data_IF_178235428235
#
_entry.id   IF_178235428235
#
_cell.length_a   1.000
_cell.length_b   1.000
_cell.length_c   1.000
_cell.angle_alpha   90.00
_cell.angle_beta   90.00
_cell.angle_gamma   90.00
#
_symmetry.space_group_name_H-M   'P 1'
#
loop_
_entity.id
_entity.type
_entity.pdbx_description
1 polymer ?
#
# COMPACT_ATOMS: atom_id res chain seq x y z
N UNK A 1 -55.80 -6.81 -22.00
CA UNK A 1 -54.02 -7.05 -21.22
C UNK A 1 -53.61 -5.52 -20.22
N UNK A 2 -53.44 -6.19 -19.34
CA UNK A 2 -52.71 -5.09 -18.53
C UNK A 2 -51.22 -4.51 -18.86
N UNK A 3 -51.41 -3.00 -19.42
CA UNK A 3 -50.09 -2.75 -19.84
C UNK A 3 -48.80 -3.35 -18.97
N UNK A 4 -47.96 -2.89 -19.45
CA UNK A 4 -46.48 -3.08 -18.69
C UNK A 4 -46.10 -2.03 -17.50
N UNK A 5 -45.96 -2.03 -16.28
CA UNK A 5 -45.64 -0.71 -15.62
C UNK A 5 -44.58 -0.12 -15.99
N UNK A 6 -44.30 1.25 -15.52
CA UNK A 6 -43.53 1.49 -15.73
C UNK A 6 -42.17 1.27 -14.35
N UNK A 7 -41.08 1.06 -14.54
CA UNK A 7 -40.18 0.66 -13.95
C UNK A 7 -39.07 1.59 -13.26
N UNK A 8 -39.02 2.02 -12.16
CA UNK A 8 -38.02 2.83 -11.63
C UNK A 8 -37.24 2.87 -10.38
N UNK A 9 -36.31 2.62 -10.86
CA UNK A 9 -34.79 1.94 -9.87
C UNK A 9 -33.72 3.14 -9.19
N UNK A 10 -33.65 3.05 -7.93
CA UNK A 10 -32.09 3.32 -7.54
C UNK A 10 -31.11 2.93 -7.02
N UNK A 11 -30.44 2.34 -8.49
CA UNK A 11 -29.37 0.92 -8.79
C UNK A 11 -28.46 0.95 -9.51
N UNK A 12 -28.43 2.75 -9.83
CA UNK A 12 -27.33 3.05 -10.52
C UNK A 12 -25.59 2.03 -10.73
N UNK A 13 -25.78 2.48 -9.10
CA UNK A 13 -24.11 1.19 -9.01
C UNK A 13 -24.25 0.10 -9.39
N UNK A 14 -25.19 -0.58 -9.38
CA UNK A 14 -25.43 -2.25 -9.89
C UNK A 14 -25.25 -2.47 -11.04
N UNK A 15 -25.96 -1.34 -12.03
CA UNK A 15 -25.91 -1.37 -13.28
C UNK A 15 -24.52 -1.26 -13.90
N UNK A 16 -23.63 -0.47 -13.37
CA UNK A 16 -22.63 0.06 -14.22
C UNK A 16 -21.51 -0.12 -13.32
N UNK A 17 -21.43 -0.37 -12.16
CA UNK A 17 -19.92 -1.04 -11.57
C UNK A 17 -19.04 -2.15 -12.07
N UNK A 18 -19.52 -2.91 -12.91
CA UNK A 18 -19.12 -4.18 -12.87
C UNK A 18 -18.69 -3.91 -14.64
N UNK A 19 -18.27 -2.74 -15.19
CA UNK A 19 -17.79 -2.59 -16.75
C UNK A 19 -16.63 -2.16 -17.00
N UNK A 20 -15.76 -1.56 -15.32
CA UNK A 20 -14.55 -1.33 -15.01
C UNK A 20 -13.71 -1.90 -14.22
N UNK A 21 -12.12 -2.71 -13.65
CA UNK A 21 -11.92 -3.12 -13.53
C UNK A 21 -10.46 -2.24 -13.47
N UNK A 22 -9.72 -1.94 -11.89
CA UNK A 22 -8.60 -1.32 -11.46
C UNK A 22 -8.13 -2.35 -11.34
N UNK A 23 -6.77 -2.43 -12.12
CA UNK A 23 -5.34 -3.53 -11.49
C UNK A 23 -4.35 -2.34 -11.84
N UNK A 24 -3.51 -2.61 -10.88
CA UNK A 24 -2.07 -1.94 -9.81
C UNK A 24 -0.72 -2.95 -10.26
N UNK A 25 0.14 -2.60 -9.80
CA UNK A 25 1.70 -3.33 -9.78
C UNK A 25 1.59 -3.08 -8.25
N UNK A 26 2.30 -4.05 -7.50
CA UNK A 26 2.61 -3.90 -6.24
C UNK A 26 4.32 -3.78 -6.22
N UNK A 27 4.73 -2.90 -5.76
CA UNK A 27 6.52 -2.11 -5.73
C UNK A 27 7.15 -2.53 -5.29
N UNK A 28 6.66 -2.56 -3.88
CA UNK A 28 7.47 -3.17 -2.39
C UNK A 28 6.38 -3.29 -1.23
N UNK A 29 7.14 -4.47 -0.41
CA UNK A 29 6.34 -4.70 0.74
C UNK A 29 7.61 -4.24 1.89
N UNK A 30 6.15 -3.51 3.27
CA UNK A 30 6.98 -3.73 4.17
C UNK A 30 6.73 -4.82 5.51
N UNK A 31 7.34 -5.23 5.77
CA UNK A 31 6.97 -6.30 6.68
C UNK A 31 6.99 -5.56 7.92
N UNK A 32 6.72 -6.47 9.10
CA UNK A 32 7.31 -6.73 10.91
C UNK A 32 8.40 -7.61 10.48
N UNK A 33 9.51 -7.36 11.64
CA UNK A 33 10.36 -8.16 11.80
C UNK A 33 10.21 -9.22 12.42
N UNK A 34 11.08 -10.19 11.86
CA UNK A 34 10.76 -11.15 12.48
C UNK A 34 12.59 -12.12 13.01
N UNK A 35 11.82 -13.14 14.12
CA UNK A 35 13.36 -13.27 14.40
C UNK A 35 13.82 -14.04 13.36
N UNK A 36 15.04 -13.98 13.49
CA UNK A 36 15.68 -15.12 12.61
C UNK A 36 15.79 -17.16 13.27
N UNK A 37 15.99 -17.82 12.65
CA UNK A 37 15.51 -19.17 13.22
C UNK A 37 17.32 -19.62 14.53
N UNK A 38 18.00 -18.13 14.05
CA UNK A 38 19.39 -19.12 15.04
C UNK A 38 19.22 -17.60 16.20
N UNK A 39 18.16 -16.51 16.55
CA UNK A 39 18.45 -16.32 17.51
C UNK A 39 18.52 -16.21 18.68
N UNK A 40 19.67 -16.09 19.17
CA UNK A 40 20.05 -16.17 20.65
C UNK A 40 20.22 -15.19 21.37
N UNK A 41 20.07 -15.17 22.96
CA UNK A 41 20.47 -13.64 23.74
C UNK A 41 21.54 -13.75 24.09
N UNK A 42 22.26 -12.95 23.87
CA UNK A 42 23.64 -13.37 24.29
C UNK A 42 23.84 -13.18 25.80
N UNK A 43 24.67 -13.16 26.74
CA UNK A 43 25.32 -13.07 28.18
C UNK A 43 25.36 -11.43 28.49
N UNK A 44 25.74 -10.66 27.59
CA UNK A 44 25.76 -9.33 27.62
C UNK A 44 24.85 -8.34 26.90
N UNK A 45 23.79 -9.27 26.77
CA UNK A 45 22.69 -8.25 25.86
C UNK A 45 21.51 -7.41 26.98
N UNK A 46 21.22 -6.42 26.84
CA UNK A 46 20.36 -5.95 27.71
C UNK A 46 18.96 -6.46 28.60
N UNK A 47 19.12 -6.38 29.79
CA UNK A 47 18.44 -6.98 30.50
C UNK A 47 16.87 -6.95 30.09
N UNK A 48 16.36 -6.13 29.38
CA UNK A 48 15.21 -5.94 29.08
C UNK A 48 15.06 -6.87 27.28
N UNK A 49 15.99 -7.21 26.79
CA UNK A 49 16.23 -8.16 26.10
C UNK A 49 15.94 -9.74 26.32
N UNK A 50 16.59 -9.93 27.74
CA UNK A 50 15.95 -11.29 28.32
C UNK A 50 14.43 -11.00 29.38
N UNK A 51 14.39 -9.98 29.73
CA UNK A 51 13.01 -10.07 30.63
C UNK A 51 12.04 -10.22 28.85
N UNK A 52 12.40 -9.61 28.33
CA UNK A 52 10.77 -9.93 26.60
C UNK A 52 11.35 -11.49 26.10
N UNK A 53 12.27 -12.50 26.18
CA UNK A 53 13.04 -13.69 25.77
C UNK A 53 12.27 -14.54 26.16
N UNK A 54 12.24 -14.15 27.90
CA UNK A 54 11.60 -15.17 28.99
C UNK A 54 9.95 -14.92 28.86
N UNK A 55 9.83 -13.47 28.00
CA UNK A 55 7.71 -13.65 27.91
C UNK A 55 7.25 -14.56 26.79
N UNK A 56 8.54 -14.42 25.80
CA UNK A 56 7.85 -15.31 24.65
C UNK A 56 8.71 -17.20 25.17
N UNK A 57 9.42 -17.10 25.74
CA UNK A 57 9.74 -18.57 25.81
C UNK A 57 8.55 -19.30 26.74
N UNK A 58 8.29 -18.83 27.87
CA UNK A 58 7.50 -18.94 28.49
C UNK A 58 5.78 -18.56 28.76
N UNK A 59 5.28 -18.03 27.24
CA UNK A 59 4.25 -18.13 26.48
C UNK A 59 3.25 -19.18 26.20
N UNK A 60 1.67 -18.66 26.70
CA UNK A 60 0.98 -20.23 26.69
C UNK A 60 -0.01 -19.49 26.90
N UNK A 61 -1.56 -20.24 26.49
CA UNK A 61 -2.70 -19.59 26.70
C UNK A 61 -3.38 -18.93 27.75
N UNK A 62 -2.52 -19.43 29.01
CA UNK A 62 -3.50 -18.42 30.54
C UNK A 62 -2.35 -17.29 30.89
N UNK A 63 -1.08 -17.35 30.28
CA UNK A 63 -0.27 -16.16 30.18
C UNK A 63 -0.43 -15.12 29.04
N UNK A 64 -1.22 -15.13 28.10
CA UNK A 64 -1.26 -14.60 26.97
C UNK A 64 -1.52 -12.68 27.19
N UNK A 65 -2.53 -12.64 28.04
CA UNK A 65 -3.19 -11.53 28.69
C UNK A 65 -1.77 -10.78 29.35
N UNK A 66 -1.12 -11.29 30.11
CA UNK A 66 -0.19 -10.25 30.90
C UNK A 66 0.82 -10.39 29.98
N UNK A 67 1.18 -11.69 29.26
CA UNK A 67 2.15 -11.32 28.26
C UNK A 67 2.24 -10.36 27.67
N UNK A 68 1.28 -9.90 27.08
CA UNK A 68 0.74 -9.02 25.79
C UNK A 68 1.15 -7.37 26.46
N UNK A 69 0.61 -7.29 27.94
CA UNK A 69 1.14 -6.00 28.47
C UNK A 69 2.46 -5.70 28.88
N UNK A 70 2.82 -6.85 29.44
CA UNK A 70 4.65 -6.70 29.79
C UNK A 70 5.65 -6.39 28.33
N UNK A 71 5.14 -6.87 27.61
CA UNK A 71 5.84 -6.72 26.12
C UNK A 71 5.76 -5.42 25.46
N UNK A 72 4.58 -5.03 25.53
CA UNK A 72 4.35 -3.59 25.53
C UNK A 72 4.65 -2.70 26.27
N UNK A 73 5.11 -2.49 27.51
CA UNK A 73 5.60 -1.97 28.39
C UNK A 73 7.15 -2.08 28.28
N UNK A 74 7.63 -2.69 28.14
CA UNK A 74 9.07 -3.47 27.42
C UNK A 74 9.81 -2.52 26.30
N UNK A 75 8.81 -2.43 25.51
CA UNK A 75 9.02 -1.97 24.24
C UNK A 75 9.25 -0.45 24.46
N UNK A 76 7.62 -0.06 25.06
CA UNK A 76 7.68 1.53 25.70
C UNK A 76 8.94 1.93 25.85
N UNK A 77 9.62 1.22 27.25
CA UNK A 77 10.62 1.56 27.70
C UNK A 77 12.16 1.68 26.65
N UNK A 78 11.89 0.13 26.31
CA UNK A 78 12.97 0.50 25.02
C UNK A 78 12.97 1.65 24.14
N UNK A 79 12.33 1.82 23.85
CA UNK A 79 12.22 3.30 22.76
C UNK A 79 12.17 4.35 23.50
N UNK A 80 12.39 4.80 24.63
CA UNK A 80 12.29 5.81 25.72
C UNK A 80 13.94 5.73 26.11
N UNK A 81 14.40 4.25 26.43
CA UNK A 81 16.00 4.32 26.47
C UNK A 81 16.86 4.59 25.12
N UNK A 82 16.51 4.52 24.25
CA UNK A 82 17.15 4.45 22.71
C UNK A 82 17.06 5.70 22.36
N UNK A 83 15.82 6.48 22.97
CA UNK A 83 15.93 7.68 22.73
C UNK A 83 16.53 9.21 23.61
N UNK A 84 17.15 8.79 24.52
CA UNK A 84 17.82 9.26 25.35
C UNK A 84 19.24 8.32 25.30
N UNK A 85 19.27 7.97 24.20
CA UNK A 85 21.00 7.62 23.81
C UNK A 85 21.76 6.67 24.81
N UNK A 86 20.55 5.69 25.53
CA UNK A 86 21.19 5.20 27.57
C UNK A 86 21.15 3.23 26.66
N UNK A 87 20.48 2.97 25.61
CA UNK A 87 20.67 1.66 25.10
C UNK A 87 20.92 1.80 23.52
N UNK A 88 21.30 0.82 22.59
CA UNK A 88 22.23 1.27 21.43
C UNK A 88 21.33 0.92 20.00
N UNK A 89 21.29 1.07 19.10
CA UNK A 89 20.27 0.57 18.21
C UNK A 89 20.19 -1.41 17.94
N UNK A 90 21.61 -1.68 18.06
CA UNK A 90 21.32 -3.51 18.20
C UNK A 90 19.82 -3.87 19.36
N UNK A 91 20.61 -3.29 20.45
CA UNK A 91 19.17 -3.80 21.78
C UNK A 91 18.33 -3.32 21.09
N UNK A 92 17.72 -2.30 20.58
CA UNK A 92 16.32 -1.77 20.44
C UNK A 92 15.60 -2.55 19.07
N UNK A 93 16.65 -3.25 17.98
CA UNK A 93 16.77 -4.46 17.24
C UNK A 93 16.13 -5.49 17.59
N UNK A 94 16.64 -5.71 18.64
CA UNK A 94 16.69 -7.30 19.12
C UNK A 94 15.11 -7.09 19.99
N UNK A 95 14.59 -5.50 20.77
CA UNK A 95 13.73 -6.15 21.48
C UNK A 95 12.25 -5.53 20.15
N UNK A 96 12.44 -5.22 19.18
CA UNK A 96 11.56 -5.21 18.01
C UNK A 96 11.05 -6.39 17.66
N UNK A 97 12.65 -7.50 17.03
CA UNK A 97 11.78 -8.63 17.13
C UNK A 97 11.07 -9.61 17.74
N UNK A 98 11.65 -9.41 19.12
CA UNK A 98 11.31 -9.92 20.15
C UNK A 98 9.94 -9.60 19.86
N UNK A 99 9.41 -8.69 20.40
CA UNK A 99 8.03 -8.07 20.68
C UNK A 99 7.03 -8.60 19.37
N UNK A 100 7.61 -8.12 18.19
CA UNK A 100 6.29 -8.82 17.15
C UNK A 100 6.43 -10.26 17.08
N UNK A 101 7.16 -11.48 17.54
CA UNK A 101 7.36 -12.65 17.38
C UNK A 101 6.57 -13.35 18.70
N UNK A 102 6.58 -12.15 20.21
CA UNK A 102 5.55 -12.52 21.25
C UNK A 102 4.35 -11.89 20.61
N UNK A 103 4.01 -11.04 19.61
CA UNK A 103 2.89 -10.18 19.11
C UNK A 103 2.20 -11.54 18.31
N UNK A 104 3.01 -12.28 17.11
CA UNK A 104 2.30 -13.41 16.40
C UNK A 104 2.05 -14.42 17.27
N UNK A 105 3.15 -14.99 18.23
CA UNK A 105 2.24 -16.03 18.93
C UNK A 105 1.08 -15.98 19.73
N UNK A 106 0.95 -14.87 20.29
CA UNK A 106 -0.44 -14.88 20.74
C UNK A 106 -1.77 -14.50 19.95
N UNK A 107 -1.26 -14.13 19.22
CA UNK A 107 -2.49 -14.32 17.65
C UNK A 107 -2.42 -15.33 17.22
N UNK A 108 -1.85 -15.85 17.08
CA UNK A 108 -1.91 -17.47 16.77
C UNK A 108 -2.92 -18.25 18.01
N UNK A 109 -2.65 -17.83 19.13
CA UNK A 109 -3.28 -18.80 20.12
C UNK A 109 -4.71 -18.50 20.30
N UNK A 110 -4.62 -16.63 20.03
CA UNK A 110 -6.04 -15.91 20.21
C UNK A 110 -6.32 -16.50 19.15
N UNK A 111 -6.55 -16.94 17.97
CA UNK A 111 -7.32 -17.18 16.57
C UNK A 111 -7.77 -18.56 16.84
N UNK A 112 -7.02 -19.69 17.87
CA UNK A 112 -7.39 -20.85 17.95
C UNK A 112 -8.59 -21.15 19.19
N UNK A 113 -8.69 -19.72 19.65
CA UNK A 113 -10.15 -20.17 20.98
C UNK A 113 -11.56 -19.63 20.32
N UNK A 114 -12.18 -20.00 21.32
CA UNK A 114 -13.83 -20.01 20.91
C UNK A 114 -13.69 -18.77 21.53
N UNK A 115 -13.35 -17.61 22.28
CA UNK A 115 -13.60 -16.64 22.77
C UNK A 115 -12.39 -16.13 23.27
N UNK A 116 -11.53 -15.53 22.03
CA UNK A 116 -10.62 -14.94 22.39
C UNK A 116 -10.69 -13.36 23.17
N UNK A 117 -10.03 -13.13 23.98
CA UNK A 117 -10.47 -11.59 24.71
C UNK A 117 -10.38 -10.47 23.51
N UNK A 118 -11.19 -9.21 23.42
CA UNK A 118 -11.51 -8.08 22.67
C UNK A 118 -10.36 -7.13 22.18
N UNK A 119 -8.94 -7.67 22.69
CA UNK A 119 -7.75 -6.60 23.13
C UNK A 119 -7.54 -7.06 21.68
N UNK A 120 -7.30 -8.73 21.61
CA UNK A 120 -6.71 -9.32 20.80
C UNK A 120 -7.67 -9.66 19.50
N UNK A 121 -8.17 -9.16 18.92
CA UNK A 121 -9.21 -8.85 17.94
C UNK A 121 -8.24 -8.08 16.56
N UNK A 122 -8.04 -7.12 17.25
CA UNK A 122 -7.08 -6.45 15.88
C UNK A 122 -5.88 -6.80 15.83
N UNK A 123 -5.11 -7.77 16.16
CA UNK A 123 -3.51 -8.35 16.25
C UNK A 123 -3.55 -8.46 14.74
N UNK A 124 -4.57 -8.94 14.05
CA UNK A 124 -4.09 -9.35 12.49
C UNK A 124 -3.85 -8.31 11.99
N UNK A 125 -4.86 -7.21 11.95
CA UNK A 125 -4.55 -5.45 11.53
C UNK A 125 -3.08 -5.35 11.57
N UNK A 126 -2.82 -5.53 13.25
CA UNK A 126 -1.88 -5.04 13.65
C UNK A 126 -0.33 -5.98 12.91
N UNK A 127 -0.43 -6.80 12.42
CA UNK A 127 0.14 -7.61 11.94
C UNK A 127 0.56 -7.75 10.62
N UNK A 128 -0.62 -7.40 9.54
CA UNK A 128 -1.16 -7.34 8.29
C UNK A 128 0.53 -6.53 7.81
N UNK A 129 1.06 -7.24 6.64
CA UNK A 129 2.01 -6.51 6.10
C UNK A 129 1.50 -5.50 5.45
N UNK A 130 2.56 -4.38 4.75
CA UNK A 130 2.19 -3.73 4.03
C UNK A 130 2.44 -3.35 2.54
N UNK A 131 1.62 -3.65 1.71
CA UNK A 131 1.95 -3.56 0.11
C UNK A 131 1.77 -2.26 -0.50
N UNK A 132 3.06 -1.51 -0.89
CA UNK A 132 2.69 -0.01 -1.53
C UNK A 132 2.44 -0.71 -2.94
N UNK A 133 1.43 -0.01 -3.61
CA UNK A 133 1.00 -0.11 -4.84
C UNK A 133 1.14 1.09 -5.77
N UNK A 134 1.28 1.01 -6.90
CA UNK A 134 1.21 2.06 -8.29
C UNK A 134 -0.37 2.36 -8.40
N UNK A 135 -0.87 2.84 -7.55
CA UNK A 135 -1.81 4.19 -7.78
C UNK A 135 -2.35 4.60 -7.04
N UNK A 136 -2.98 5.60 -7.25
CA UNK A 136 -3.78 6.99 -5.66
C UNK A 136 -4.76 6.56 -5.52
N UNK A 137 -5.29 6.09 -4.48
CA UNK A 137 -6.40 5.96 -3.49
C UNK A 137 -7.82 7.18 -4.52
N UNK A 138 -7.13 8.36 -4.00
CA UNK A 138 -7.68 9.50 -4.36
C UNK A 138 -8.07 9.96 -5.80
N UNK A 139 -7.48 9.32 -6.76
CA UNK A 139 -7.65 9.27 -7.85
C UNK A 139 -8.43 8.25 -8.51
N UNK A 140 -8.09 7.08 -8.01
CA UNK A 140 -8.97 6.20 -8.62
C UNK A 140 -10.08 5.05 -7.39
N UNK A 141 -10.25 5.12 -6.34
CA UNK A 141 -11.32 4.80 -5.72
C UNK A 141 -11.81 6.09 -4.81
N UNK A 142 -11.96 7.31 -4.74
CA UNK A 142 -12.61 7.92 -4.11
C UNK A 142 -13.75 7.68 -3.07
N UNK A 143 -14.90 6.58 -3.41
CA UNK A 143 -15.69 6.32 -2.46
C UNK A 143 -14.85 5.69 -1.38
N UNK A 144 -13.56 4.86 -1.76
CA UNK A 144 -13.49 3.70 -0.80
C UNK A 144 -12.78 4.97 0.38
N UNK A 145 -12.33 5.96 0.21
CA UNK A 145 -11.74 6.94 1.35
C UNK A 145 -13.21 8.22 1.81
N UNK A 146 -13.72 8.62 0.55
CA UNK A 146 -14.92 9.12 1.29
C UNK A 146 -15.72 9.27 2.01
N UNK A 147 -16.76 7.59 1.96
CA UNK A 147 -17.76 7.39 1.97
C UNK A 147 -17.63 5.86 2.83
N UNK A 148 -16.01 5.25 2.92
CA UNK A 148 -15.98 3.35 3.65
C UNK A 148 -16.49 2.98 2.23
N UNK A 149 -16.88 3.05 0.96
CA UNK A 149 -17.17 2.28 -0.22
C UNK A 149 -15.74 1.24 0.07
N UNK A 150 -16.40 -0.44 0.34
CA UNK A 150 -15.48 -1.66 0.00
C UNK A 150 -15.49 -2.18 -1.31
N UNK A 151 -14.85 -2.48 -2.37
CA UNK A 151 -14.55 -2.78 -3.38
C UNK A 151 -14.29 -4.42 -3.74
N UNK A 152 -14.53 -5.03 -4.27
CA UNK A 152 -13.88 -6.46 -4.29
C UNK A 152 -12.37 -6.65 -4.57
N UNK A 153 -11.51 -6.86 -3.54
CA UNK A 153 -10.16 -7.12 -3.88
C UNK A 153 -9.39 -8.55 -4.07
N UNK A 154 -8.85 -8.52 -5.23
CA UNK A 154 -7.77 -9.74 -4.92
C UNK A 154 -6.38 -9.73 -5.96
N UNK A 155 -5.87 -10.39 -5.59
CA UNK A 155 -4.14 -10.68 -6.30
C UNK A 155 -4.84 -11.50 -7.95
N UNK A 156 -4.40 -11.14 -8.66
CA UNK A 156 -4.91 -11.64 -10.05
C UNK A 156 -4.13 -12.41 -10.85
N UNK A 157 -2.72 -12.66 -10.05
CA UNK A 157 -1.80 -13.89 -10.66
C UNK A 157 -1.52 -15.00 -9.52
N UNK A 158 -1.31 -16.17 -9.90
CA UNK A 158 -0.38 -17.07 -9.09
C UNK A 158 -2.12 -17.66 -8.21
N UNK A 159 -3.31 -17.49 -9.01
CA UNK A 159 -4.60 -17.65 -8.67
C UNK A 159 -4.93 -19.60 -8.20
N UNK A 160 -3.88 -20.53 -8.42
CA UNK A 160 -3.35 -21.94 -7.96
C UNK A 160 -2.27 -21.74 -7.33
N UNK A 161 -2.12 -21.04 -6.41
CA UNK A 161 -1.20 -20.79 -5.19
C UNK A 161 -1.97 -20.84 -3.82
N UNK A 162 -2.00 -21.08 -3.00
CA UNK A 162 -2.50 -20.54 -1.56
C UNK A 162 -1.42 -19.38 -1.31
N UNK A 163 -2.40 -18.34 -1.00
CA UNK A 163 -1.40 -17.27 -0.16
C UNK A 163 -0.97 -17.42 1.31
N UNK A 164 0.18 -16.93 0.85
CA UNK A 164 1.02 -16.99 2.56
C UNK A 164 1.10 -15.40 3.72
N UNK A 165 0.74 -14.56 2.82
CA UNK A 165 0.77 -13.38 3.33
C UNK A 165 -0.54 -12.71 3.81
N UNK A 166 -0.77 -12.03 4.41
CA UNK A 166 -1.81 -11.07 5.14
C UNK A 166 -1.31 -9.56 4.76
N UNK A 167 -1.64 -8.90 3.59
CA UNK A 167 -1.67 -6.92 4.09
C UNK A 167 -2.22 -6.06 3.84
N UNK A 168 -2.07 -4.93 4.24
CA UNK A 168 -2.81 -4.42 3.73
C UNK A 168 -2.03 -3.13 2.46
N UNK A 169 -2.95 -2.37 1.61
CA UNK A 169 -2.73 -1.82 0.37
C UNK A 169 -2.29 -0.40 0.80
N UNK A 170 -1.29 -0.19 0.44
CA UNK A 170 -0.81 1.38 0.56
C UNK A 170 -0.76 1.97 -0.73
N UNK A 171 -1.61 3.16 -1.29
CA UNK A 171 -1.05 3.99 -2.57
C UNK A 171 0.28 4.58 -2.46
N UNK A 172 0.63 5.13 -3.50
CA UNK A 172 2.20 5.81 -3.51
C UNK A 172 1.76 7.36 -3.13
N UNK A 173 1.00 7.74 -2.81
CA UNK A 173 0.47 9.14 -2.39
C UNK A 173 1.29 9.31 -0.87
N UNK A 174 1.65 10.55 -0.25
CA UNK A 174 2.13 11.00 0.88
C UNK A 174 1.05 10.99 1.84
N UNK A 175 -0.53 10.88 1.71
CA UNK A 175 -1.14 10.88 2.62
C UNK A 175 -1.06 9.87 2.86
N UNK A 176 -1.77 9.91 4.75
CA UNK A 176 -1.55 8.82 5.35
C UNK A 176 -3.31 8.15 5.13
N UNK A 177 -4.30 8.36 4.25
CA UNK A 177 -5.59 7.95 4.26
C UNK A 177 -5.53 7.14 3.10
N UNK A 178 -4.18 7.53 2.13
CA UNK A 178 -4.07 6.37 0.84
C UNK A 178 -4.05 4.81 1.38
N UNK A 179 -4.84 4.37 1.79
CA UNK A 179 -4.59 3.22 2.17
C UNK A 179 -6.02 2.38 2.11
N UNK A 180 -5.74 1.10 1.68
CA UNK A 180 -6.90 0.07 1.90
C UNK A 180 -6.67 -0.66 3.03
N UNK A 181 -7.65 -0.90 3.72
CA UNK A 181 -7.51 -1.60 5.22
C UNK A 181 -9.12 -2.23 5.29
N UNK A 182 -9.77 -2.39 4.73
CA UNK A 182 -10.97 -3.07 4.67
C UNK A 182 -11.31 -3.78 3.67
N UNK A 183 -11.65 -5.22 3.87
CA UNK A 183 -11.70 -5.98 2.73
C UNK A 183 -12.71 -6.86 2.78
N UNK A 184 -13.65 -7.41 1.61
CA UNK A 184 -14.69 -8.34 1.91
C UNK A 184 -14.55 -9.58 2.14
N UNK A 185 -14.92 -10.11 2.97
CA UNK A 185 -15.08 -11.42 3.61
C UNK A 185 -16.19 -12.03 3.23
N UNK A 186 -16.41 -13.56 3.53
CA UNK A 186 -17.65 -14.29 2.98
C UNK A 186 -18.45 -14.43 4.08
N UNK A 187 -18.12 -13.93 5.95
CA UNK A 187 -18.81 -13.64 6.70
C UNK A 187 -18.67 -11.93 7.47
N UNK A 188 -17.82 -11.53 7.32
CA UNK A 188 -17.89 -10.26 7.57
C UNK A 188 -16.91 -9.35 7.32
N UNK A 189 -16.08 -7.87 7.77
CA UNK A 189 -15.74 -7.30 6.72
C UNK A 189 -14.14 -7.76 7.26
N UNK A 190 -13.20 -8.17 6.61
CA UNK A 190 -11.81 -8.27 7.26
C UNK A 190 -10.98 -7.33 7.33
N UNK A 191 -9.97 -6.98 7.77
CA UNK A 191 -8.56 -5.84 7.88
C UNK A 191 -7.62 -6.02 7.43
N UNK A 192 -7.48 -7.37 6.62
CA UNK A 192 -6.55 -7.52 5.70
C UNK A 192 -6.73 -8.80 4.46
N UNK A 193 -5.97 -8.52 3.90
CA UNK A 193 -6.03 -9.30 2.14
C UNK A 193 -5.09 -10.70 2.26
N UNK A 194 -5.49 -11.72 1.80
CA UNK A 194 -4.56 -12.62 1.85
C UNK A 194 -3.80 -12.30 0.50
N UNK A 195 -2.06 -12.55 0.26
CA UNK A 195 -1.40 -12.13 -0.80
C UNK A 195 -0.29 -12.98 -0.60
N UNK A 196 0.58 -13.04 -1.85
CA UNK A 196 1.50 -13.69 -1.34
C UNK A 196 2.72 -12.71 -1.53
N UNK A 197 3.65 -13.94 -0.97
CA UNK A 197 4.99 -12.69 -0.79
C UNK A 197 5.54 -12.72 -2.00
N UNK A 198 6.28 -11.62 -2.29
CA UNK A 198 6.90 -11.18 -3.67
C UNK A 198 8.03 -12.12 -3.99
N UNK A 199 8.30 -12.55 -5.41
CA UNK A 199 9.47 -13.30 -5.92
C UNK A 199 10.23 -12.73 -6.61
N UNK A 200 11.49 -12.11 -5.73
CA UNK A 200 12.72 -11.54 -6.77
C UNK A 200 11.60 -9.91 -7.06
N UNK A 201 12.44 -10.38 -8.76
CA UNK A 201 11.93 -8.81 -9.37
C UNK A 201 10.40 -8.95 -10.49
N UNK A 202 9.48 -10.34 -10.73
CA UNK A 202 8.64 -10.40 -10.89
C UNK A 202 7.28 -9.54 -10.30
N UNK A 203 6.80 -9.09 -11.49
CA UNK A 203 5.71 -8.16 -11.10
C UNK A 203 4.68 -8.77 -10.39
N UNK A 204 3.78 -8.25 -9.63
CA UNK A 204 2.83 -8.79 -9.37
C UNK A 204 1.48 -7.52 -8.96
N UNK A 205 0.34 -7.83 -9.43
CA UNK A 205 -0.39 -7.04 -9.48
C UNK A 205 -1.87 -7.72 -8.96
N UNK A 206 -2.95 -6.92 -8.66
CA UNK A 206 -3.64 -6.67 -7.89
C UNK A 206 -4.75 -5.80 -8.52
N UNK A 207 -5.97 -6.85 -8.44
CA UNK A 207 -6.94 -6.39 -9.15
C UNK A 207 -8.24 -5.81 -8.25
N UNK A 208 -8.32 -4.37 -8.89
CA UNK A 208 -10.20 -4.21 -7.68
C UNK A 208 -11.36 -3.96 -8.37
N UNK A 209 -12.41 -4.73 -8.47
CA UNK A 209 -13.00 -4.93 -9.33
C UNK A 209 -14.66 -4.16 -8.69
N UNK A 210 -15.39 -4.13 -10.00
CA UNK A 210 -16.80 -2.92 -9.61
C UNK A 210 -16.83 -1.67 -9.63
N UNK A 211 -15.41 -1.09 -10.07
CA UNK A 211 -14.75 0.62 -9.96
C UNK A 211 -15.85 1.13 -11.08
N UNK A 212 -16.47 0.82 -12.09
CA UNK A 212 -16.43 1.18 -12.85
C UNK A 212 -18.05 2.18 -12.99
N UNK A 213 -18.48 2.48 -11.52
CA UNK A 213 -19.44 3.79 -10.87
C UNK A 213 -18.81 4.80 -10.20
N UNK A 214 -18.64 5.99 -10.28
CA UNK A 214 -18.59 7.06 -9.83
C UNK A 214 -16.72 7.29 -9.53
N UNK A 215 -16.21 6.34 -9.99
CA UNK A 215 -14.39 6.03 -9.17
C UNK A 215 -13.75 6.89 -10.42
N UNK A 216 -13.60 6.84 -11.76
CA UNK A 216 -13.30 7.79 -12.47
C UNK A 216 -13.40 8.77 -12.79
N UNK A 217 -14.80 9.48 -12.55
CA UNK A 217 -15.73 10.75 -12.74
C UNK A 217 -15.46 11.59 -11.65
N UNK A 218 -15.22 11.31 -9.65
CA UNK A 218 -14.72 11.49 -9.02
C UNK A 218 -13.81 11.44 -8.29
N UNK A 219 -12.68 11.53 -9.33
CA UNK A 219 -11.24 11.26 -9.12
C UNK A 219 -10.77 12.18 -8.57
N UNK A 220 -10.00 12.38 -7.70
CA UNK A 220 -9.56 13.81 -7.39
C UNK A 220 -7.46 13.62 -7.27
N UNK A 221 -7.14 14.94 -7.95
CA UNK A 221 -5.62 14.95 -8.48
C UNK A 221 -4.87 15.07 -6.92
N UNK A 222 -5.24 14.81 -6.14
CA UNK A 222 -4.52 14.62 -4.45
C UNK A 222 -3.22 14.31 -4.90
N UNK A 223 -1.87 15.41 -4.31
CA UNK A 223 -0.37 14.70 -4.68
C UNK A 223 -0.22 14.90 -6.16
N UNK A 224 -1.14 15.33 -7.18
CA UNK A 224 -1.12 15.44 -8.18
C UNK A 224 -0.53 14.00 -9.25
N UNK A 225 -1.27 13.13 -8.75
CA UNK A 225 -1.31 11.80 -9.22
C UNK A 225 -2.89 12.09 -10.26
N UNK A 226 -2.56 11.94 -11.65
CA UNK A 226 -3.22 12.48 -12.99
C UNK A 226 -3.83 10.85 -13.01
N UNK A 227 -5.20 10.73 -14.33
CA UNK A 227 -5.75 9.48 -14.59
C UNK A 227 -4.35 8.53 -14.65
N UNK A 228 -5.33 7.32 -14.68
CA UNK A 228 -4.51 6.37 -15.20
C UNK A 228 -4.68 5.73 -16.63
N UNK A 229 -3.65 4.66 -17.04
CA UNK A 229 -3.81 4.45 -18.54
C UNK A 229 -5.16 3.82 -18.60
N UNK A 230 -5.77 3.68 -19.28
CA UNK A 230 -6.74 2.84 -19.69
C UNK A 230 -7.36 1.54 -21.04
N UNK A 231 -7.38 1.08 -20.40
CA UNK A 231 -7.55 -0.35 -22.14
C UNK A 231 -9.35 -0.55 -21.96
N UNK A 232 -9.87 -0.69 -23.33
CA UNK A 232 -11.37 -0.81 -23.48
C UNK A 232 -10.75 -2.37 -24.33
N UNK A 233 -11.56 -3.07 -23.59
CA UNK A 233 -11.53 -4.72 -23.70
C UNK A 233 -12.75 -5.32 -23.98
N UNK A 234 -13.33 -5.64 -25.55
CA UNK A 234 -14.41 -6.48 -25.63
C UNK A 234 -14.20 -8.12 -25.28
N UNK A 235 -15.10 -8.94 -24.93
CA UNK A 235 -15.15 -10.47 -24.17
C UNK A 235 -16.34 -10.85 -25.05
N UNK A 236 -15.92 -11.98 -25.70
CA UNK A 236 -16.90 -12.85 -26.84
C UNK A 236 -16.55 -14.08 -26.20
N UNK A 237 -17.42 -15.26 -26.79
CA UNK A 237 -17.06 -16.34 -26.83
C UNK A 237 -15.86 -17.26 -27.53
N UNK A 238 -15.23 -16.16 -28.34
CA UNK A 238 -13.99 -16.69 -28.64
C UNK A 238 -13.09 -15.94 -28.49
N UNK A 239 -13.07 -14.96 -27.21
CA UNK A 239 -12.12 -14.86 -26.70
C UNK A 239 -12.16 -13.32 -26.28
N UNK A 240 -11.14 -12.04 -26.29
CA UNK A 240 -10.89 -10.73 -26.08
C UNK A 240 -10.67 -10.04 -27.16
N UNK A 241 -10.37 -8.92 -27.50
CA UNK A 241 -10.43 -7.80 -28.24
C UNK A 241 -10.06 -6.48 -27.88
N UNK A 242 -8.45 -5.87 -27.59
CA UNK A 242 -8.25 -4.82 -27.16
C UNK A 242 -9.20 -3.80 -28.55
N UNK A 243 -9.85 -3.01 -27.93
CA UNK A 243 -10.90 -2.26 -28.86
C UNK A 243 -9.95 -0.28 -28.74
N UNK A 244 -9.32 0.14 -27.73
CA UNK A 244 -8.53 1.28 -27.43
C UNK A 244 -7.72 1.21 -26.25
N UNK A 245 -6.77 1.87 -26.49
CA UNK A 245 -6.01 2.13 -25.54
C UNK A 245 -5.60 3.50 -25.02
N UNK A 246 -5.66 4.39 -24.28
CA UNK A 246 -6.11 5.79 -23.63
C UNK A 246 -4.60 5.79 -22.75
N UNK A 247 -3.51 6.57 -22.97
CA UNK A 247 -2.49 7.00 -22.12
C UNK A 247 -3.51 7.98 -21.25
N UNK A 248 -2.51 7.50 -20.10
CA UNK A 248 -2.74 8.48 -18.57
C UNK A 248 -1.92 9.59 -18.67
N UNK A 249 -2.36 10.52 -17.67
CA UNK A 249 -2.32 11.77 -18.27
C UNK A 249 -0.41 12.22 -17.16
N UNK A 250 0.16 13.17 -18.03
CA UNK A 250 1.04 13.01 -17.70
C UNK A 250 1.49 14.30 -16.91
N UNK A 251 3.11 14.45 -16.11
CA UNK A 251 3.47 15.52 -15.52
C UNK A 251 2.70 16.87 -15.65
N UNK A 252 3.05 17.85 -17.32
CA UNK A 252 2.83 17.99 -17.38
C UNK A 252 1.12 18.59 -17.85
N UNK A 253 0.43 17.88 -18.10
CA UNK A 253 -0.77 17.68 -18.49
C UNK A 253 -1.22 17.96 -16.91
N UNK A 254 -1.05 17.88 -16.12
CA UNK A 254 -1.32 17.59 -14.38
C UNK A 254 -0.86 18.90 -13.89
N UNK A 255 0.01 19.78 -14.24
CA UNK A 255 0.77 20.79 -14.04
C UNK A 255 0.07 22.13 -14.61
N UNK A 256 -0.71 21.35 -16.12
CA UNK A 256 -1.12 22.80 -16.77
C UNK A 256 -3.07 22.84 -16.27
N UNK A 257 -2.98 21.81 -15.93
CA UNK A 257 -4.17 21.70 -14.70
C UNK A 257 -4.55 22.65 -13.97
N UNK A 258 -3.42 23.29 -12.88
CA UNK A 258 -3.38 23.41 -11.65
C UNK A 258 -2.91 24.71 -12.03
N UNK A 259 -2.60 25.63 -13.17
CA UNK A 259 -2.17 26.44 -13.97
C UNK A 259 -0.50 26.71 -13.81
N UNK A 260 -0.11 25.80 -13.58
CA UNK A 260 1.46 26.03 -14.02
C UNK A 260 1.97 25.68 -15.50
N UNK A 261 2.25 26.41 -16.20
CA UNK A 261 2.53 26.62 -17.91
C UNK A 261 4.25 25.81 -17.93
N UNK A 262 4.03 24.22 -18.66
CA UNK A 262 5.37 23.64 -18.54
C UNK A 262 6.42 24.29 -19.37
N UNK A 263 5.69 24.70 -20.85
CA UNK A 263 6.22 25.59 -21.29
C UNK A 263 7.21 26.66 -20.98
N UNK A 264 6.76 27.44 -19.87
CA UNK A 264 7.39 28.71 -19.26
C UNK A 264 8.39 28.20 -18.50
N UNK A 265 8.14 26.72 -17.54
CA UNK A 265 8.97 25.89 -16.55
C UNK A 265 10.25 25.90 -17.85
N UNK A 266 10.61 24.52 -18.82
CA UNK A 266 11.41 24.43 -19.79
C UNK A 266 12.17 26.28 -20.08
N UNK A 267 11.49 26.50 -20.63
CA UNK A 267 12.45 27.79 -20.74
C UNK A 267 12.78 28.68 -19.87
N UNK A 268 12.68 28.78 -18.52
CA UNK A 268 13.33 29.10 -16.96
C UNK A 268 14.25 28.31 -16.97
N UNK A 269 14.67 26.69 -16.99
CA UNK A 269 15.31 26.38 -16.32
C UNK A 269 16.28 26.35 -17.76
N UNK A 270 15.89 26.55 -19.07
CA UNK A 270 17.37 26.80 -20.29
C UNK A 270 18.09 27.83 -19.72
N UNK A 271 17.25 28.82 -19.31
CA UNK A 271 17.83 29.93 -19.36
C UNK A 271 19.17 29.94 -17.92
N UNK A 272 18.36 29.50 -16.99
CA UNK A 272 19.34 29.00 -15.64
C UNK A 272 20.43 28.07 -16.13
N UNK A 273 20.14 26.73 -17.03
CA UNK A 273 21.33 25.90 -17.58
C UNK A 273 22.20 26.90 -18.57
N UNK A 274 22.03 27.86 -19.26
CA UNK A 274 22.71 28.30 -20.13
C UNK A 274 23.71 29.60 -19.32
N UNK A 275 23.19 30.46 -18.46
CA UNK A 275 23.92 30.95 -17.39
C UNK A 275 24.78 30.07 -16.53
N UNK A 276 24.59 29.05 -16.32
CA UNK A 276 25.74 28.11 -15.81
C UNK A 276 26.84 27.25 -16.50
N UNK A 277 26.41 27.59 -17.68
CA UNK A 277 27.55 26.78 -18.42
C UNK A 277 28.51 28.06 -18.80
N UNK A 278 27.99 29.62 -19.41
CA UNK A 278 28.58 30.57 -19.26
C UNK A 278 29.27 30.80 -18.51
N UNK A 279 29.12 30.73 -17.21
CA UNK A 279 29.42 31.08 -16.06
C UNK A 279 30.87 29.77 -15.64
N UNK A 280 30.60 28.39 -16.41
CA UNK A 280 31.94 27.33 -16.02
C UNK A 280 31.77 26.64 -15.30
N UNK A 281 30.51 27.14 -14.86
CA UNK A 281 29.99 25.79 -13.46
C UNK A 281 29.49 24.25 -13.62
N UNK A 282 29.10 24.25 -15.22
CA UNK A 282 28.67 22.81 -15.72
C UNK A 282 29.08 22.98 -17.15
N UNK A 283 29.51 21.76 -17.72
CA UNK A 283 29.69 21.81 -18.91
C UNK A 283 28.58 21.77 -19.57
N UNK A 284 28.45 21.94 -21.21
CA UNK A 284 27.83 21.56 -22.00
C UNK A 284 26.84 20.53 -22.55
N UNK A 285 27.34 19.59 -22.18
CA UNK A 285 26.93 17.79 -22.11
C UNK A 285 25.98 18.05 -21.19
N UNK A 286 26.77 18.44 -19.72
CA UNK A 286 25.91 18.32 -18.32
C UNK A 286 24.59 19.23 -18.50
N UNK A 287 25.02 19.84 -19.38
CA UNK A 287 23.66 20.92 -19.43
C UNK A 287 22.83 20.58 -20.27
N UNK A 288 23.34 19.95 -21.17
CA UNK A 288 21.97 18.88 -21.94
C UNK A 288 21.56 17.80 -21.92
N UNK A 289 22.12 16.87 -20.90
CA UNK A 289 21.46 16.00 -19.93
C UNK A 289 20.55 16.05 -19.26
N UNK A 290 20.63 17.53 -18.44
CA UNK A 290 20.18 17.83 -17.32
C UNK A 290 18.50 18.25 -17.86
N UNK A 291 18.84 19.13 -18.82
CA UNK A 291 17.44 19.52 -19.93
C UNK A 291 16.79 17.89 -20.26
N UNK A 292 17.23 17.16 -20.91
CA UNK A 292 16.88 16.08 -21.55
C UNK A 292 15.84 15.27 -20.35
N UNK A 293 16.68 15.04 -18.77
CA UNK A 293 16.20 14.19 -18.20
C UNK A 293 14.61 15.23 -17.65
N UNK A 294 15.09 16.85 -17.47
CA UNK A 294 13.89 17.58 -16.89
C UNK A 294 12.89 17.48 -17.79
N UNK A 295 13.05 17.42 -19.03
CA UNK A 295 11.99 17.32 -20.01
C UNK A 295 11.24 16.16 -19.87
N UNK A 296 11.77 14.59 -19.92
CA UNK A 296 11.65 13.63 -20.07
C UNK A 296 10.52 13.38 -18.68
N UNK A 297 10.88 13.54 -17.30
CA UNK A 297 10.14 13.53 -16.42
C UNK A 297 8.64 14.50 -16.18
N UNK A 298 8.86 15.66 -17.25
CA UNK A 298 7.94 16.64 -17.38
C UNK A 298 6.70 15.90 -18.06
N UNK A 299 7.41 15.71 -19.16
CA UNK A 299 6.53 14.37 -20.29
C UNK A 299 6.07 13.19 -19.80
N UNK A 300 6.65 12.85 -18.54
CA UNK A 300 6.54 10.99 -18.59
C UNK A 300 5.37 11.17 -17.97
N UNK A 301 4.42 9.85 -17.71
CA UNK A 301 3.12 9.16 -16.28
C UNK A 301 3.94 9.97 -15.13
N UNK A 302 2.30 10.42 -14.66
CA UNK A 302 2.30 10.63 -13.26
C UNK A 302 2.40 9.36 -12.32
N UNK A 303 2.53 8.44 -12.55
CA UNK A 303 2.91 6.98 -11.93
C UNK A 303 4.20 6.70 -11.87
N UNK A 304 4.48 5.54 -11.42
CA UNK A 304 5.84 4.82 -11.97
C UNK A 304 5.91 3.92 -12.74
N UNK A 305 7.37 3.68 -13.25
CA UNK A 305 6.87 2.90 -14.93
C UNK A 305 8.24 2.04 -14.30
#
# INVERSE_FOLDING_TARGET
GIPHPNIITESGRSLTAHHSVLIFEVLETATLPEMDEDFEVGENDHELVHELYEIWDNLNQSRMVEAWHDAQQIREEALDLFSHGIVDLKTRAQIERLYWSVTREINQIASGLKHAPDEFRKLDKLLADKYFCNFSLFQSLPDSWAIDQIFPIMPIQRLDEKPDRNATLQDITCDSDGKIANFISTRYVSHDLPVHSLKGKDAYYIGVFLVGAYQEILGDMHNLFGDTNAVHVTVDDKGYSIDQVIDGETVAEVLDYVQYNPKKLVRTLETWVTKSVKEGRISVEEGKEFLSNYRSGLYGYTYLE
#
